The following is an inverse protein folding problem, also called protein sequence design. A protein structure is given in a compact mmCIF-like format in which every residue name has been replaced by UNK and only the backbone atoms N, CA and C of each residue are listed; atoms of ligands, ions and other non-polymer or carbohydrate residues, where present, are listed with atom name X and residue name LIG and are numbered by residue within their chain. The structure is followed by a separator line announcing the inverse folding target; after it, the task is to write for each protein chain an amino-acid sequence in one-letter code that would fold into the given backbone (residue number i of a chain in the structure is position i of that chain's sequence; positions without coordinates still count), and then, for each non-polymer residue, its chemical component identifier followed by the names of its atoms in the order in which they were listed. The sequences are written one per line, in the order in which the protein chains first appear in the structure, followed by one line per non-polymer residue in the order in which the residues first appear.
data_IF_789392893026
#
_entry.id   IF_789392893026
#
_cell.length_a   1.000
_cell.length_b   1.000
_cell.length_c   1.000
_cell.angle_alpha   90.00
_cell.angle_beta   90.00
_cell.angle_gamma   90.00
#
_symmetry.space_group_name_H-M   'P 1'
#
loop_
_entity.id
_entity.type
_entity.pdbx_description
1 polymer ?
#
# COMPACT_ATOMS: atom_id res chain seq x y z
N UNK A 1 11.22 -1.87 -4.04
CA UNK A 1 10.09 -1.70 -4.15
C UNK A 1 9.37 -0.33 -3.51
N UNK A 2 9.30 -0.41 -1.95
CA UNK A 2 9.27 0.65 -0.90
C UNK A 2 9.79 2.49 -1.74
N UNK A 3 10.65 2.48 -1.76
CA UNK A 3 10.92 3.57 -1.80
C UNK A 3 10.50 4.35 -3.53
N UNK A 4 10.40 3.35 -4.14
CA UNK A 4 9.44 3.79 -5.40
C UNK A 4 8.00 4.14 -5.15
N UNK A 5 7.42 3.46 -3.81
CA UNK A 5 5.76 3.69 -3.69
C UNK A 5 5.82 4.80 -3.29
N UNK A 6 6.90 4.92 -2.18
CA UNK A 6 6.65 5.79 -1.49
C UNK A 6 6.93 7.78 -2.08
N UNK A 7 7.83 7.49 -2.86
CA UNK A 7 7.73 8.74 -3.47
C UNK A 7 6.41 8.66 -4.38
N UNK A 8 6.00 7.40 -5.40
CA UNK A 8 5.10 8.01 -6.07
C UNK A 8 3.38 8.66 -5.27
N UNK A 9 3.56 8.38 -4.53
CA UNK A 9 2.54 8.54 -3.19
C UNK A 9 3.07 9.84 -2.38
N UNK A 10 3.72 10.66 -2.34
CA UNK A 10 4.17 11.62 -1.69
C UNK A 10 4.01 12.80 -2.82
N UNK A 11 3.47 13.73 -2.38
CA UNK A 11 2.86 15.00 -3.53
C UNK A 11 3.49 16.22 -2.69
N UNK A 12 3.93 17.49 -3.03
CA UNK A 12 3.88 18.48 -2.41
C UNK A 12 2.94 19.07 -2.43
N UNK A 13 2.63 19.63 -1.16
CA UNK A 13 0.87 20.36 -0.54
C UNK A 13 1.28 21.70 -0.26
N UNK A 14 0.67 22.87 -0.84
CA UNK A 14 1.14 24.18 -0.62
C UNK A 14 -0.05 24.23 0.82
N UNK A 15 0.86 24.54 2.25
CA UNK A 15 0.05 24.93 3.15
C UNK A 15 0.17 26.62 3.24
N UNK A 16 -0.13 27.08 4.49
CA UNK A 16 0.00 28.51 4.83
C UNK A 16 0.89 29.51 4.81
N UNK A 17 1.18 30.29 4.45
CA UNK A 17 2.41 31.18 4.25
C UNK A 17 3.35 30.82 2.67
N UNK A 18 2.68 29.81 2.31
CA UNK A 18 3.28 29.69 0.88
C UNK A 18 4.30 28.36 1.21
N UNK A 19 4.16 27.48 2.42
CA UNK A 19 5.84 27.06 2.49
C UNK A 19 4.64 25.49 2.05
N UNK A 20 5.97 24.91 1.18
CA UNK A 20 5.48 23.38 0.51
C UNK A 20 6.06 22.08 1.61
N UNK A 21 5.11 21.51 1.80
CA UNK A 21 5.09 20.22 2.43
C UNK A 21 5.03 18.83 2.10
N UNK A 22 6.42 17.70 2.09
CA UNK A 22 5.71 17.01 1.49
C UNK A 22 4.59 15.88 2.21
N UNK A 23 2.92 15.89 1.54
CA UNK A 23 2.13 14.92 2.08
C UNK A 23 2.28 13.64 1.37
N UNK A 24 2.69 12.70 2.40
CA UNK A 24 2.19 11.37 2.14
C UNK A 24 0.76 10.54 1.75
N UNK A 25 0.37 10.39 1.08
CA UNK A 25 -0.79 9.35 0.65
C UNK A 25 -0.54 8.28 1.50
N UNK A 26 -0.56 7.90 2.60
CA UNK A 26 -0.69 6.36 3.13
C UNK A 26 -1.56 5.18 2.96
N UNK A 27 -2.37 5.72 2.44
CA UNK A 27 -3.67 4.83 2.10
C UNK A 27 -3.31 4.47 0.57
N UNK A 28 -3.09 5.60 -0.24
CA UNK A 28 -2.62 4.87 -1.85
C UNK A 28 -1.67 4.27 -1.80
N UNK A 29 -0.72 4.04 -0.60
CA UNK A 29 0.64 3.80 -0.45
C UNK A 29 0.64 2.12 -0.03
N UNK A 30 -0.47 2.26 0.60
CA UNK A 30 -0.31 0.57 1.11
C UNK A 30 -1.51 -0.01 0.22
N UNK A 31 -2.40 0.65 -0.55
CA UNK A 31 -3.15 0.11 -1.47
C UNK A 31 -1.95 -0.51 -2.81
N UNK A 32 -0.99 0.23 -2.81
CA UNK A 32 -0.02 0.04 -3.92
C UNK A 32 0.85 -1.13 -3.94
N UNK A 33 1.13 -0.66 -2.18
CA UNK A 33 1.99 -1.85 -1.84
C UNK A 33 1.56 -3.27 -1.92
N UNK A 34 0.33 -3.52 -1.57
CA UNK A 34 -1.08 -4.40 -1.73
C UNK A 34 -0.87 -5.18 -3.21
N UNK A 35 -1.26 -4.48 -4.14
CA UNK A 35 -1.78 -4.50 -5.63
C UNK A 35 -0.48 -5.09 -6.33
N UNK A 36 0.92 -5.08 -5.58
CA UNK A 36 2.29 -4.97 -6.19
C UNK A 36 2.73 -6.07 -5.64
N UNK A 37 2.42 -6.36 -4.71
CA UNK A 37 2.40 -7.85 -3.73
C UNK A 37 1.66 -9.07 -4.28
N UNK A 38 0.53 -8.79 -4.57
CA UNK A 38 -0.66 -9.59 -5.42
C UNK A 38 0.28 -10.32 -6.97
N UNK A 39 0.73 -11.23 -6.77
CA UNK A 39 1.03 -12.04 -8.04
C UNK A 39 -0.08 -12.92 -8.89
N UNK A 40 -1.09 -13.35 -8.32
CA UNK A 40 -2.33 -14.35 -8.38
C UNK A 40 -3.07 -14.28 -7.67
N UNK A 41 -4.92 -13.34 -7.70
CA UNK A 41 -5.00 -13.28 -9.26
C UNK A 41 -4.05 -11.62 -9.96
N UNK A 42 -4.53 -11.51 -11.25
CA UNK A 42 -3.43 -10.34 -11.72
C UNK A 42 -4.40 -9.21 -11.80
N UNK A 43 -4.42 -8.08 -10.91
CA UNK A 43 -5.84 -7.52 -10.64
C UNK A 43 -5.60 -6.19 -11.50
N UNK A 44 -4.55 -6.12 -12.79
CA UNK A 44 -4.42 -5.99 -13.68
C UNK A 44 -4.81 -6.40 -15.03
N UNK A 45 -5.49 -7.29 -14.69
CA UNK A 45 -6.14 -8.44 -15.88
C UNK A 45 -7.34 -7.85 -16.59
N UNK A 46 -7.47 -7.43 -17.43
CA UNK A 46 -8.71 -6.33 -18.01
C UNK A 46 -9.98 -7.67 -18.38
N UNK A 47 -9.70 -8.43 -18.51
CA UNK A 47 -11.01 -9.54 -18.61
C UNK A 47 -11.44 -9.80 -17.08
N UNK A 48 -10.73 -9.80 -16.34
CA UNK A 48 -10.90 -9.71 -14.45
C UNK A 48 -11.40 -8.71 -14.37
N UNK A 49 -11.05 -7.40 -14.71
CA UNK A 49 -11.56 -5.68 -14.40
C UNK A 49 -12.94 -5.74 -14.98
N UNK A 50 -13.17 -6.43 -16.18
CA UNK A 50 -14.46 -6.54 -16.57
C UNK A 50 -15.37 -7.42 -16.64
N UNK A 51 -14.92 -8.57 -16.26
CA UNK A 51 -16.23 -9.22 -15.44
C UNK A 51 -16.32 -8.75 -14.05
N UNK A 52 -15.86 -7.58 -13.01
CA UNK A 52 -16.35 -7.19 -11.87
C UNK A 52 -16.87 -5.80 -12.43
N UNK A 53 -16.80 -5.22 -13.72
CA UNK A 53 -17.44 -4.02 -13.90
C UNK A 53 -16.86 -2.77 -13.37
N UNK A 54 -15.05 -2.87 -13.25
CA UNK A 54 -13.90 -2.14 -12.76
C UNK A 54 -13.31 -1.55 -13.44
N UNK A 55 -12.54 -0.21 -13.86
CA UNK A 55 -11.44 0.37 -14.37
C UNK A 55 -10.41 0.26 -13.98
N UNK A 56 -9.79 -0.15 -12.88
CA UNK A 56 -8.81 -0.40 -11.86
C UNK A 56 -8.50 -0.92 -10.31
N UNK A 57 -7.50 -1.63 -10.60
CA UNK A 57 -6.91 -2.51 -9.53
C UNK A 57 -7.29 -2.46 -8.56
N UNK A 58 -7.30 -1.01 -8.24
CA UNK A 58 -7.42 -0.60 -6.79
C UNK A 58 -9.08 -0.58 -6.74
N UNK A 59 -9.89 -0.58 -7.47
CA UNK A 59 -11.67 -0.71 -6.99
C UNK A 59 -12.15 -2.22 -7.21
N UNK A 60 -11.43 -3.09 -8.30
CA UNK A 60 -11.08 -4.36 -7.94
C UNK A 60 -10.98 -4.72 -6.82
N UNK A 61 -9.90 -4.85 -6.28
CA UNK A 61 -9.25 -4.73 -4.55
C UNK A 61 -10.61 -5.23 -3.98
N UNK A 62 -10.77 -3.57 -4.00
CA UNK A 62 -11.92 -3.65 -2.96
C UNK A 62 -13.53 -4.03 -2.91
N UNK A 63 -13.67 -4.37 -4.35
CA UNK A 63 -14.86 -5.06 -4.51
C UNK A 63 -14.78 -6.71 -4.15
N UNK A 64 -13.41 -7.14 -4.25
CA UNK A 64 -13.11 -8.42 -4.16
C UNK A 64 -13.25 -8.93 -2.66
N UNK A 65 -12.56 -7.83 -1.65
CA UNK A 65 -12.35 -8.08 -0.32
C UNK A 65 -13.04 -7.26 0.42
N UNK A 66 -13.71 -7.92 1.45
CA UNK A 66 -14.08 -7.11 2.34
C UNK A 66 -13.23 -6.34 3.23
N UNK A 67 -13.31 -5.33 3.90
CA UNK A 67 -12.39 -4.39 4.53
C UNK A 67 -11.37 -5.29 5.82
N UNK A 68 -12.57 -6.24 6.48
CA UNK A 68 -11.37 -6.88 6.91
C UNK A 68 -10.23 -7.80 6.65
N UNK A 69 -10.83 -8.84 5.36
CA UNK A 69 -9.88 -9.26 4.49
C UNK A 69 -8.55 -8.61 3.75
N UNK A 70 -8.83 -7.13 3.38
CA UNK A 70 -8.11 -6.35 3.04
C UNK A 70 -7.42 -6.22 4.37
N UNK A 71 -7.50 -5.70 5.56
CA UNK A 71 -6.20 -5.87 6.59
C UNK A 71 -5.66 -6.41 6.56
N UNK A 72 -6.05 -7.84 6.78
CA UNK A 72 -5.47 -9.03 7.20
C UNK A 72 -4.47 -9.23 5.70
N UNK A 73 -4.77 -9.15 4.84
CA UNK A 73 -3.56 -8.98 3.43
C UNK A 73 -2.72 -7.75 3.77
N UNK A 74 -3.24 -7.02 3.69
CA UNK A 74 -2.12 -5.69 4.27
C UNK A 74 -0.96 -6.09 5.53
N UNK A 75 -1.07 -6.81 6.26
CA UNK A 75 -0.84 -7.30 7.39
C UNK A 75 0.60 -8.50 6.69
N UNK A 76 0.03 -9.04 6.00
CA UNK A 76 1.16 -10.23 5.27
C UNK A 76 1.93 -9.84 4.87
N UNK A 77 1.11 -8.97 3.86
CA UNK A 77 2.08 -8.23 2.80
C UNK A 77 3.25 -7.34 3.38
N UNK A 78 3.16 -6.74 4.49
CA UNK A 78 4.11 -5.99 5.76
C UNK A 78 4.36 -6.57 6.08
N UNK A 79 4.20 -7.63 6.42
CA UNK A 79 5.13 -8.87 6.96
C UNK A 79 6.28 -9.62 6.06
N UNK A 80 5.86 -9.92 5.17
CA UNK A 80 6.72 -10.43 3.73
C UNK A 80 7.52 -9.52 3.24
N UNK A 81 7.46 -8.16 3.17
CA UNK A 81 8.22 -7.42 3.00
C UNK A 81 8.53 -6.63 3.87
N UNK A 82 8.99 -7.32 5.07
CA UNK A 82 10.23 -7.50 6.45
C UNK A 82 9.73 -6.13 7.05
N UNK A 83 8.33 -5.56 7.13
CA UNK A 83 8.01 -4.52 8.23
C UNK A 83 7.72 -5.31 9.65
N UNK A 84 7.43 -6.29 9.25
CA UNK A 84 7.01 -7.46 11.03
C UNK A 84 8.16 -7.22 11.47
N UNK A 85 9.14 -6.21 11.47
CA UNK A 85 10.05 -5.96 12.54
C UNK A 85 9.19 -5.79 13.78
N UNK A 86 9.28 -6.83 14.89
CA UNK A 86 8.51 -6.15 16.15
C UNK A 86 8.92 -4.96 16.68
N UNK A 87 8.12 -4.10 16.99
CA UNK A 87 8.60 -2.75 18.09
C UNK A 87 9.70 -2.93 19.09
N UNK A 88 9.41 -4.31 19.32
CA UNK A 88 9.98 -5.04 20.54
C UNK A 88 11.71 -5.34 19.77
N UNK A 89 11.67 -5.97 18.87
CA UNK A 89 13.13 -6.76 18.58
C UNK A 89 14.15 -5.44 18.37
N UNK A 90 13.86 -4.14 17.65
CA UNK A 90 14.49 -2.69 17.26
C UNK A 90 15.28 -2.31 18.66
N UNK A 91 14.33 -2.69 19.66
CA UNK A 91 15.17 -1.71 20.84
C UNK A 91 15.70 -2.58 21.69
N UNK A 92 16.40 -3.85 20.62
CA UNK A 92 17.21 -4.57 22.03
C UNK A 92 18.71 -4.51 20.91
N UNK A 93 18.96 -4.08 19.45
CA UNK A 93 19.48 -3.92 18.62
C UNK A 93 20.06 -2.47 18.84
N UNK A 94 19.83 -1.24 19.14
CA UNK A 94 19.90 -0.37 19.52
C UNK A 94 20.49 0.19 21.17
N UNK A 95 20.91 -0.98 21.62
CA UNK A 95 21.23 -1.36 23.08
C UNK A 95 23.06 -1.98 23.31
N UNK A 96 23.57 -2.40 21.88
CA UNK A 96 24.34 -2.98 21.70
C UNK A 96 25.67 -2.60 21.07
#
# INVERSE_FOLDING_TARGET
MDDILRKQNTRQVKKAKGVFVPETDTQGYYMDLVLKSLVYPDLNDKELQDSWGVMDSKELINAMLLPGEYSSLLQEVQKINGWDINIEDIKEEAKN
#
